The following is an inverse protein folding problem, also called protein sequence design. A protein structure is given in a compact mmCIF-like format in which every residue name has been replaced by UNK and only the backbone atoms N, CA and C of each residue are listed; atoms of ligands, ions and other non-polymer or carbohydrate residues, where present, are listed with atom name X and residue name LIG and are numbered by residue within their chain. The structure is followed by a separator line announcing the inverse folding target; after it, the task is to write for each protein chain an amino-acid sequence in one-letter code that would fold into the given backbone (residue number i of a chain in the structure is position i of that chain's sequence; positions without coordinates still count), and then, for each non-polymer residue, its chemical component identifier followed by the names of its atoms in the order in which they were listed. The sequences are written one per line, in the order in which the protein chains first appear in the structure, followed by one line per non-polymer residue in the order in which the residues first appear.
data_IF_590650498290
#
_entry.id   IF_590650498290
#
_cell.length_a   1.000
_cell.length_b   1.000
_cell.length_c   1.000
_cell.angle_alpha   90.00
_cell.angle_beta   90.00
_cell.angle_gamma   90.00
#
_symmetry.space_group_name_H-M   'P 1'
#
loop_
_entity.id
_entity.type
_entity.pdbx_description
1 polymer ?
#
# COMPACT_ATOMS: atom_id res chain seq x y z
N UNK A 1 60.00 -8.95 11.56
CA UNK A 1 58.94 -8.44 10.81
C UNK A 1 57.24 -8.85 11.09
N UNK A 2 57.57 -10.36 11.67
CA UNK A 2 56.04 -11.15 11.87
C UNK A 2 55.62 -10.41 12.82
N UNK A 3 55.76 -9.73 14.13
CA UNK A 3 54.84 -9.51 15.40
C UNK A 3 54.04 -8.35 14.41
N UNK A 4 54.78 -7.55 13.75
CA UNK A 4 53.71 -5.99 13.20
C UNK A 4 52.59 -6.35 12.27
N UNK A 5 52.69 -7.58 12.12
CA UNK A 5 51.46 -8.30 10.72
C UNK A 5 50.22 -9.19 11.28
N UNK A 6 50.86 -9.80 12.70
CA UNK A 6 49.74 -10.69 13.69
C UNK A 6 49.17 -9.35 14.52
N UNK A 7 50.29 -8.16 14.79
CA UNK A 7 49.01 -7.21 15.80
C UNK A 7 48.24 -6.74 14.70
N UNK A 8 48.51 -6.43 13.71
CA UNK A 8 47.37 -5.22 12.83
C UNK A 8 46.27 -6.67 12.37
N UNK A 9 46.46 -7.55 12.54
CA UNK A 9 45.43 -8.45 12.05
C UNK A 9 44.47 -8.92 12.85
N UNK A 10 45.05 -8.94 14.05
CA UNK A 10 44.02 -8.99 15.57
C UNK A 10 43.48 -7.67 15.53
N UNK A 11 44.17 -6.25 15.63
CA UNK A 11 43.12 -5.17 15.74
C UNK A 11 41.98 -5.23 14.48
N UNK A 12 42.22 -5.53 13.27
CA UNK A 12 41.40 -5.47 12.18
C UNK A 12 40.01 -6.57 13.00
N UNK A 13 40.66 -7.73 13.07
CA UNK A 13 39.36 -8.72 13.90
C UNK A 13 38.61 -7.86 14.99
N UNK A 14 39.20 -7.86 16.11
CA UNK A 14 38.16 -6.83 17.04
C UNK A 14 37.65 -5.16 16.33
N UNK A 15 37.71 -4.87 15.63
CA UNK A 15 37.21 -3.36 14.78
C UNK A 15 36.22 -4.08 14.36
N UNK A 16 36.41 -5.25 13.52
CA UNK A 16 35.03 -6.15 12.64
C UNK A 16 33.72 -6.47 13.98
N UNK A 17 34.46 -7.37 15.16
CA UNK A 17 33.43 -7.67 16.32
C UNK A 17 32.80 -6.29 16.68
N UNK A 18 33.26 -5.21 17.19
CA UNK A 18 32.97 -4.18 17.84
C UNK A 18 32.00 -3.56 16.81
N UNK A 19 32.05 -3.42 15.22
CA UNK A 19 31.30 -2.91 14.34
C UNK A 19 30.13 -3.74 14.67
N UNK A 20 30.16 -4.73 14.30
CA UNK A 20 29.34 -5.98 14.27
C UNK A 20 28.02 -5.91 15.81
N UNK A 21 28.54 -5.59 16.89
CA UNK A 21 27.80 -5.72 18.07
C UNK A 21 26.96 -4.67 18.33
N UNK A 22 27.38 -3.24 17.76
CA UNK A 22 26.26 -2.10 17.69
C UNK A 22 25.16 -2.34 16.73
N UNK A 23 25.18 -3.21 15.89
CA UNK A 23 23.91 -3.12 15.13
C UNK A 23 22.98 -4.22 15.73
N UNK A 24 23.38 -5.23 17.11
CA UNK A 24 22.56 -5.95 17.74
C UNK A 24 22.18 -5.15 18.67
N UNK A 25 22.36 -4.13 19.26
CA UNK A 25 21.85 -3.10 20.39
C UNK A 25 20.90 -2.47 20.17
N UNK A 26 20.54 -2.14 18.81
CA UNK A 26 19.21 -1.44 18.42
C UNK A 26 18.45 -1.98 17.81
N UNK A 27 17.19 -2.08 18.70
CA UNK A 27 15.79 -3.04 18.59
C UNK A 27 15.07 -2.21 17.36
N UNK A 28 15.25 -1.59 16.42
CA UNK A 28 14.89 -0.95 15.02
C UNK A 28 14.92 -2.18 14.27
N UNK A 29 13.26 -2.84 13.97
CA UNK A 29 13.44 -3.79 12.97
C UNK A 29 13.47 -2.96 11.28
N UNK A 30 14.39 -2.83 10.90
CA UNK A 30 14.61 -1.74 9.78
C UNK A 30 15.16 -3.44 8.62
N UNK A 31 13.82 -3.90 8.37
CA UNK A 31 13.86 -4.59 6.81
C UNK A 31 14.22 -3.80 5.89
N UNK A 32 15.35 -3.30 5.62
CA UNK A 32 16.37 -2.80 4.30
C UNK A 32 15.58 -3.65 3.26
N UNK A 33 14.76 -4.08 2.54
CA UNK A 33 14.82 -4.61 1.58
C UNK A 33 15.19 -3.35 0.34
N UNK A 34 15.73 -3.86 -0.47
CA UNK A 34 16.27 -2.57 -1.64
C UNK A 34 15.32 -2.38 -2.42
N UNK A 35 14.76 -0.62 -2.83
CA UNK A 35 13.51 0.01 -3.28
C UNK A 35 12.62 0.11 -2.01
N UNK A 36 13.18 0.76 -1.07
CA UNK A 36 12.44 1.33 0.24
C UNK A 36 11.27 2.57 -0.24
N UNK A 37 10.47 2.28 -1.30
CA UNK A 37 9.54 2.69 -1.39
C UNK A 37 9.13 3.39 0.06
N UNK A 38 8.38 5.07 0.59
CA UNK A 38 7.90 5.06 1.69
C UNK A 38 6.04 5.31 1.11
N UNK A 39 5.43 4.81 1.91
CA UNK A 39 3.80 4.55 1.86
C UNK A 39 3.67 5.07 2.98
N UNK A 40 2.66 6.33 3.37
CA UNK A 40 2.44 6.90 3.86
C UNK A 40 0.56 6.80 4.20
N UNK A 41 0.47 6.63 5.64
CA UNK A 41 -0.84 5.86 6.05
C UNK A 41 -2.16 7.47 6.34
N UNK A 42 -1.19 8.43 6.35
CA UNK A 42 -1.76 9.62 6.61
C UNK A 42 -1.03 11.05 5.99
N UNK A 43 -1.92 12.02 5.60
CA UNK A 43 -0.61 13.03 4.58
C UNK A 43 -1.77 14.10 5.25
N UNK A 44 -1.36 15.47 4.34
CA UNK A 44 -2.13 16.79 5.07
C UNK A 44 -3.16 16.56 3.92
N UNK A 45 -3.03 16.41 2.71
CA UNK A 45 -4.28 16.26 2.00
C UNK A 45 -4.19 14.92 1.25
N UNK A 46 -5.32 14.04 1.63
CA UNK A 46 -5.77 12.45 1.15
C UNK A 46 -6.23 12.79 -0.15
N UNK A 47 -5.93 11.93 -0.59
CA UNK A 47 -6.41 11.39 -2.36
C UNK A 47 -7.95 11.24 -2.42
N UNK A 48 -8.48 11.92 -3.62
CA UNK A 48 -9.73 11.65 -3.91
C UNK A 48 -10.06 11.55 -4.92
N UNK A 49 -11.04 11.20 -5.52
CA UNK A 49 -11.47 10.58 -6.82
C UNK A 49 -11.80 11.44 -7.90
N UNK A 50 -10.79 11.87 -8.99
CA UNK A 50 -11.17 12.65 -9.73
C UNK A 50 -12.89 12.41 -10.65
N UNK A 51 -13.72 13.23 -10.41
CA UNK A 51 -15.32 13.61 -10.79
C UNK A 51 -15.96 12.82 -9.63
N UNK A 52 -15.06 12.65 -8.19
CA UNK A 52 -16.00 12.20 -7.09
C UNK A 52 -16.44 11.04 -7.06
N UNK A 53 -16.57 10.19 -5.85
CA UNK A 53 -17.47 8.54 -5.35
C UNK A 53 -18.78 8.27 -6.37
N UNK A 54 -19.02 9.30 -6.76
CA UNK A 54 -19.88 8.92 -8.06
C UNK A 54 -19.38 8.09 -9.23
N UNK A 55 -18.22 8.50 -9.51
CA UNK A 55 -17.48 7.95 -10.91
C UNK A 55 -16.95 6.54 -10.87
N UNK A 56 -16.59 6.14 -10.10
CA UNK A 56 -16.44 4.84 -9.54
C UNK A 56 -17.59 3.13 -10.26
N UNK A 57 -18.86 4.54 -9.59
CA UNK A 57 -20.08 3.45 -9.49
C UNK A 57 -20.13 3.14 -11.50
N UNK A 58 -20.01 4.07 -11.90
CA UNK A 58 -19.87 3.98 -13.21
C UNK A 58 -19.39 2.82 -13.94
N UNK A 59 -18.27 2.79 -13.48
CA UNK A 59 -17.13 1.63 -13.90
C UNK A 59 -17.33 0.46 -13.20
N UNK A 60 -18.09 0.22 -12.27
CA UNK A 60 -18.45 -1.14 -12.10
C UNK A 60 -20.02 -1.96 -12.50
N UNK A 61 -19.50 -3.14 -12.31
CA UNK A 61 -20.66 -3.79 -12.95
C UNK A 61 -21.17 -4.95 -11.88
N UNK A 62 -22.21 -4.39 -11.89
CA UNK A 62 -22.68 -5.24 -10.54
C UNK A 62 -22.88 -7.01 -10.99
N UNK A 63 -22.53 -7.76 -10.62
CA UNK A 63 -22.10 -9.07 -11.31
C UNK A 63 -23.77 -9.90 -11.34
N UNK A 64 -24.54 -10.39 -12.28
CA UNK A 64 -25.77 -11.30 -12.64
C UNK A 64 -26.14 -12.04 -11.59
N UNK A 65 -24.70 -13.02 -11.19
CA UNK A 65 -25.27 -13.97 -10.05
C UNK A 65 -25.52 -13.49 -8.79
N UNK A 66 -24.81 -12.12 -8.07
CA UNK A 66 -24.83 -11.26 -6.92
C UNK A 66 -26.22 -10.98 -7.07
N UNK A 67 -26.76 -10.40 -8.38
CA UNK A 67 -27.92 -9.51 -8.55
C UNK A 67 -29.25 -10.82 -7.87
N UNK A 68 -29.20 -11.54 -9.12
CA UNK A 68 -30.35 -12.92 -8.58
C UNK A 68 -30.42 -13.59 -7.98
N UNK A 69 -29.33 -13.75 -6.90
CA UNK A 69 -29.07 -14.20 -5.56
C UNK A 69 -29.37 -13.48 -4.23
N UNK A 70 -29.64 -12.03 -4.75
CA UNK A 70 -30.15 -10.45 -3.91
C UNK A 70 -29.31 -10.16 -2.82
N UNK A 71 -27.76 -10.60 -3.38
CA UNK A 71 -26.17 -10.75 -2.17
C UNK A 71 -26.43 -8.28 -2.44
N UNK A 72 -25.76 -8.51 -0.92
CA UNK A 72 -25.56 -6.71 -0.84
C UNK A 72 -24.70 -6.29 0.25
N UNK A 73 -24.44 -5.15 0.14
CA UNK A 73 -23.46 -4.83 0.96
C UNK A 73 -22.22 -4.46 0.79
N UNK A 74 -21.32 -4.10 1.92
CA UNK A 74 -19.81 -3.42 1.14
C UNK A 74 -19.02 -4.23 1.12
N UNK A 75 -18.01 -4.13 0.19
CA UNK A 75 -17.04 -4.28 -0.16
C UNK A 75 -15.69 -3.33 0.08
N UNK A 76 -14.82 -3.71 1.00
CA UNK A 76 -13.80 -3.13 1.43
C UNK A 76 -12.42 -3.26 0.34
N UNK A 77 -11.92 -2.42 0.14
CA UNK A 77 -10.42 -2.41 -0.77
C UNK A 77 -9.37 -1.37 -0.42
N UNK A 78 -8.07 -2.32 -0.10
CA UNK A 78 -7.25 -1.12 0.85
C UNK A 78 -6.05 -1.48 -0.80
N UNK A 79 -5.71 -0.02 -1.17
CA UNK A 79 -4.77 0.47 -1.97
C UNK A 79 -3.92 1.06 -1.70
N UNK A 80 -2.42 1.50 -2.61
CA UNK A 80 -1.86 2.93 -2.61
C UNK A 80 -2.39 3.53 -3.95
N UNK A 81 -2.81 4.74 -3.57
CA UNK A 81 -2.28 5.83 -4.59
C UNK A 81 -1.03 6.43 -4.44
N UNK A 82 -0.63 6.41 -6.06
CA UNK A 82 1.35 7.26 -6.17
C UNK A 82 1.05 8.26 -6.39
N UNK A 83 2.32 9.10 -6.80
CA UNK A 83 2.20 10.35 -6.77
C UNK A 83 1.60 11.06 -8.46
N UNK A 84 1.10 9.80 -8.82
CA UNK A 84 0.60 10.37 -10.34
C UNK A 84 -1.05 10.10 -10.09
N UNK A 85 -1.59 9.43 -8.99
CA UNK A 85 -2.66 9.52 -8.50
C UNK A 85 -3.25 8.03 -9.19
N UNK A 86 -2.35 7.15 -9.49
CA UNK A 86 -2.57 5.82 -10.40
C UNK A 86 -2.59 4.92 -9.29
N UNK A 87 -3.76 3.89 -9.22
CA UNK A 87 -3.96 2.93 -8.10
C UNK A 87 -2.91 1.32 -8.25
N UNK A 88 -2.63 1.13 -7.19
CA UNK A 88 -1.60 0.23 -6.79
C UNK A 88 -1.56 -0.51 -5.90
N UNK A 89 -1.59 -1.81 -6.50
CA UNK A 89 -1.01 -2.93 -5.22
C UNK A 89 -2.79 -3.70 -4.39
N UNK A 90 -3.99 -3.17 -5.15
CA UNK A 90 -5.50 -3.57 -4.84
C UNK A 90 -5.51 -4.69 -4.12
N UNK A 91 -5.97 -4.34 -2.80
CA UNK A 91 -6.39 -5.84 -2.04
C UNK A 91 -7.62 -6.02 -1.57
N UNK A 92 -8.49 -7.25 -1.64
CA UNK A 92 -9.61 -7.05 -1.18
C UNK A 92 -9.52 -7.11 0.46
N UNK A 93 -10.02 -6.36 1.35
CA UNK A 93 -9.97 -6.51 2.62
C UNK A 93 -11.33 -7.35 3.41
N UNK A 94 -12.30 -6.63 2.69
CA UNK A 94 -13.41 -7.43 2.61
C UNK A 94 -14.36 -7.32 1.96
N UNK A 95 -15.01 -8.96 1.21
CA UNK A 95 -16.08 -9.51 0.56
C UNK A 95 -17.56 -9.53 0.92
N UNK A 96 -18.32 -9.18 0.12
CA UNK A 96 -19.80 -10.42 0.38
C UNK A 96 -19.81 -10.79 -0.53
N UNK A 97 -18.67 -11.35 -1.49
CA UNK A 97 -18.86 -12.79 -2.16
C UNK A 97 -19.67 -12.65 -3.99
N UNK A 98 -20.03 -13.61 -4.27
CA UNK A 98 -20.58 -13.60 -5.74
C UNK A 98 -20.06 -12.80 -6.78
N UNK A 99 -18.89 -12.67 -6.80
CA UNK A 99 -17.83 -12.13 -7.49
C UNK A 99 -17.91 -10.12 -7.59
N UNK A 100 -18.64 -9.80 -6.65
CA UNK A 100 -18.41 -8.29 -6.01
C UNK A 100 -17.20 -7.56 -5.53
N UNK A 101 -16.37 -8.52 -5.31
CA UNK A 101 -14.99 -8.16 -4.76
C UNK A 101 -14.17 -7.55 -6.06
N UNK A 102 -13.87 -8.81 -7.14
CA UNK A 102 -13.63 -8.41 -8.44
C UNK A 102 -14.08 -7.48 -8.93
N UNK A 103 -15.34 -7.61 -9.39
CA UNK A 103 -16.07 -6.96 -10.06
C UNK A 103 -15.79 -4.98 -9.46
N UNK A 104 -15.73 -4.65 -8.18
CA UNK A 104 -15.08 -3.72 -7.85
C UNK A 104 -13.79 -3.01 -7.77
N UNK A 105 -12.83 -4.24 -7.79
CA UNK A 105 -11.46 -4.13 -8.31
C UNK A 105 -11.16 -3.77 -9.85
N UNK A 106 -11.95 -4.11 -10.67
CA UNK A 106 -11.55 -4.02 -12.05
C UNK A 106 -12.45 -2.59 -12.21
N UNK A 107 -13.53 -2.32 -11.67
CA UNK A 107 -13.85 -0.66 -11.94
C UNK A 107 -12.96 0.18 -11.31
N UNK A 108 -12.33 0.41 -9.56
CA UNK A 108 -11.31 0.91 -9.19
C UNK A 108 -10.30 0.86 -10.17
N UNK A 109 -9.85 0.12 -11.10
CA UNK A 109 -8.59 -0.09 -12.09
C UNK A 109 -8.89 1.50 -13.40
N UNK A 110 -10.38 1.55 -13.37
CA UNK A 110 -10.37 2.42 -14.10
C UNK A 110 -10.53 3.89 -14.14
N UNK A 111 -10.76 4.27 -12.78
CA UNK A 111 -10.74 5.68 -12.32
C UNK A 111 -9.32 6.02 -11.80
N UNK A 112 -9.37 7.79 -12.17
CA UNK A 112 -8.32 8.42 -11.82
C UNK A 112 -8.31 9.10 -9.80
N UNK A 113 -7.43 9.14 -9.50
CA UNK A 113 -7.56 9.97 -8.40
C UNK A 113 -6.30 10.92 -7.89
N UNK A 114 -6.62 11.93 -7.34
CA UNK A 114 -6.00 13.12 -7.27
C UNK A 114 -4.56 12.22 -6.35
N UNK A 115 -3.30 12.86 -6.21
CA UNK A 115 -2.38 12.44 -5.26
C UNK A 115 -2.50 12.96 -3.98
N UNK A 116 -2.39 11.78 -3.17
CA UNK A 116 -1.80 12.70 -1.63
C UNK A 116 -0.82 13.68 -1.08
N UNK A 117 -0.89 14.37 -0.67
CA UNK A 117 0.29 15.34 -0.24
C UNK A 117 0.61 15.57 1.27
N UNK A 118 1.66 15.32 1.02
CA UNK A 118 2.43 16.07 2.65
C UNK A 118 2.89 17.22 2.08
N UNK A 119 3.22 17.62 3.27
CA UNK A 119 4.12 19.21 2.83
C UNK A 119 3.81 20.04 1.95
N UNK A 120 3.18 19.58 1.18
CA UNK A 120 2.60 20.22 -0.73
C UNK A 120 3.60 19.79 -1.18
N UNK A 121 4.01 18.16 -1.24
CA UNK A 121 4.61 17.04 -2.24
C UNK A 121 4.05 15.91 -2.43
N UNK A 122 3.23 15.69 -3.87
CA UNK A 122 2.92 14.40 -4.06
C UNK A 122 3.47 12.97 -3.01
N UNK A 123 3.19 12.21 -2.63
CA UNK A 123 3.17 11.18 -2.08
C UNK A 123 2.66 10.09 -2.41
N UNK A 124 3.09 8.97 -2.37
CA UNK A 124 2.70 7.26 -2.02
C UNK A 124 1.49 7.07 -0.79
N UNK A 125 0.49 6.88 -0.69
CA UNK A 125 -0.51 7.07 0.08
C UNK A 125 -1.52 5.34 0.02
N UNK A 126 -1.15 4.72 1.71
CA UNK A 126 -2.79 4.30 1.61
C UNK A 126 -4.02 4.41 1.61
N UNK A 127 -4.93 4.13 0.87
CA UNK A 127 -5.74 4.41 0.60
C UNK A 127 -7.27 3.24 1.16
N UNK A 128 -7.81 3.51 1.56
CA UNK A 128 -9.07 2.30 1.92
C UNK A 128 -10.96 2.65 1.15
N UNK A 129 -10.92 1.76 0.10
CA UNK A 129 -12.70 2.69 -0.44
C UNK A 129 -13.43 1.88 -0.03
N UNK A 130 -14.74 1.92 0.31
CA UNK A 130 -15.75 1.18 0.85
C UNK A 130 -16.38 1.11 -0.64
N UNK A 131 -17.28 0.13 -1.15
CA UNK A 131 -17.83 0.49 -2.01
C UNK A 131 -19.34 -0.25 -1.90
N UNK A 132 -19.99 0.36 -2.17
CA UNK A 132 -21.70 -0.21 -1.66
C UNK A 132 -22.42 -0.76 -2.61
N UNK A 133 -22.61 -1.88 -2.73
CA UNK A 133 -23.68 -2.75 -3.61
C UNK A 133 -24.79 -2.95 -2.85
N UNK A 134 -25.71 -2.21 -3.44
CA UNK A 134 -27.28 -2.28 -3.27
C UNK A 134 -28.19 -2.21 -4.97
N UNK A 135 -28.75 -3.04 -4.35
CA UNK A 135 -29.83 -3.43 -5.55
C UNK A 135 -31.22 -2.17 -5.30
N UNK A 136 -31.02 -1.30 -5.95
CA UNK A 136 -32.33 -0.35 -6.05
C UNK A 136 -33.39 -1.22 -6.92
N UNK A 137 -34.79 -1.26 -6.02
CA UNK A 137 -35.82 -1.60 -6.82
C UNK A 137 -36.11 -0.51 -7.42
#
# INVERSE_FOLDING_TARGET
MINKTIQILYVAIVFVALSFTQALANGENIMVTADSTIIYDIVDEMPEIEGGVQEIYKHIDYPRGAMSAKVQGRVFIKFVVDENGEIKDPKIIKDIGAGCGDAAVKGLKKVKFSPGKLNGKAVKVYYTLPINFQITE
#
